data_IF_585084496455
#
_entry.id   IF_585084496455
#
_cell.length_a   1.000
_cell.length_b   1.000
_cell.length_c   1.000
_cell.angle_alpha   90.00
_cell.angle_beta   90.00
_cell.angle_gamma   90.00
#
_symmetry.space_group_name_H-M   'P 1'
#
loop_
_entity.id
_entity.type
_entity.pdbx_description
1 polymer ?
#
# COMPACT_ATOMS: atom_id res chain seq x y z
N UNK A 1 24.69 0.43 5.70
CA UNK A 1 23.76 0.47 7.07
C UNK A 1 23.96 -0.71 7.80
N UNK A 2 23.65 -0.54 9.30
CA UNK A 2 23.89 -2.05 10.02
C UNK A 2 22.40 -2.16 10.53
N UNK A 3 21.47 -0.81 10.47
CA UNK A 3 20.39 -0.88 10.77
C UNK A 3 19.51 -0.13 10.31
N UNK A 4 17.92 -0.39 9.82
CA UNK A 4 17.13 0.27 9.63
C UNK A 4 15.36 0.27 10.03
N UNK A 5 15.20 1.75 10.68
CA UNK A 5 14.38 1.33 11.72
C UNK A 5 12.97 1.98 11.15
N UNK A 6 13.38 2.83 9.79
CA UNK A 6 12.12 3.53 8.72
C UNK A 6 12.62 3.41 7.54
N UNK A 7 11.40 3.97 7.00
CA UNK A 7 11.31 4.07 5.69
C UNK A 7 12.75 4.95 5.36
N UNK A 8 12.65 6.14 5.81
CA UNK A 8 13.32 7.06 5.71
C UNK A 8 15.08 7.03 5.33
N UNK A 9 15.18 5.73 6.38
CA UNK A 9 16.92 5.55 6.06
C UNK A 9 17.09 4.34 5.23
N UNK A 10 16.00 4.15 4.06
CA UNK A 10 16.13 3.06 3.28
C UNK A 10 16.28 4.10 1.98
N UNK A 11 15.75 5.11 1.77
CA UNK A 11 15.77 6.13 0.70
C UNK A 11 17.22 6.68 0.41
N UNK A 12 18.46 6.65 1.73
CA UNK A 12 19.56 6.42 1.43
C UNK A 12 20.56 5.44 0.84
N UNK A 13 19.72 4.22 0.65
CA UNK A 13 20.30 3.40 0.39
C UNK A 13 19.92 3.13 -1.15
N UNK A 14 18.82 2.87 -1.36
CA UNK A 14 18.48 2.66 -2.52
C UNK A 14 19.55 3.61 -3.86
N UNK A 15 20.32 4.49 -3.43
CA UNK A 15 20.63 5.47 -4.49
C UNK A 15 21.67 5.06 -4.75
N UNK A 16 22.51 3.88 -4.12
CA UNK A 16 23.79 3.62 -4.62
C UNK A 16 24.16 2.02 -4.88
N UNK A 17 22.88 1.40 -5.73
CA UNK A 17 23.35 0.15 -5.93
C UNK A 17 22.93 -0.45 -7.53
N UNK A 18 24.07 -0.66 -7.86
CA UNK A 18 24.03 -1.19 -9.09
C UNK A 18 24.20 -3.12 -8.72
N UNK A 19 22.89 -3.61 -9.58
CA UNK A 19 22.50 -4.86 -9.49
C UNK A 19 23.47 -5.73 -9.93
N UNK A 20 23.60 -7.09 -9.02
CA UNK A 20 24.25 -7.85 -9.86
C UNK A 20 23.80 -8.90 -10.88
N UNK A 21 24.50 -9.27 -11.71
CA UNK A 21 24.14 -10.05 -13.20
C UNK A 21 23.53 -11.15 -13.51
N UNK A 22 23.33 -11.70 -12.31
CA UNK A 22 23.02 -13.21 -11.88
C UNK A 22 21.83 -13.38 -10.85
N UNK A 23 20.28 -13.51 -11.34
CA UNK A 23 19.78 -13.26 -10.10
C UNK A 23 17.86 -12.71 -10.57
N UNK A 24 17.04 -13.11 -10.49
CA UNK A 24 15.46 -12.96 -11.14
C UNK A 24 15.22 -11.72 -10.27
N UNK A 25 15.84 -11.21 -9.12
CA UNK A 25 15.58 -10.25 -8.25
C UNK A 25 16.81 -9.39 -7.85
N UNK A 26 16.70 -7.66 -7.87
CA UNK A 26 17.37 -7.18 -7.29
C UNK A 26 17.69 -6.85 -5.80
N UNK A 27 18.38 -5.83 -5.36
CA UNK A 27 18.38 -5.23 -4.40
C UNK A 27 17.29 -4.77 -3.44
N UNK A 28 16.65 -4.11 -4.68
CA UNK A 28 14.98 -3.34 -4.91
C UNK A 28 14.13 -4.30 -3.98
N UNK A 29 13.81 -5.36 -4.61
CA UNK A 29 13.03 -6.75 -4.40
C UNK A 29 13.42 -7.28 -3.35
N UNK A 30 14.98 -7.62 -2.65
CA UNK A 30 14.47 -7.64 -1.26
C UNK A 30 14.90 -6.90 -0.35
N UNK A 31 15.04 -5.84 -0.49
CA UNK A 31 14.19 -4.35 0.26
C UNK A 31 12.85 -4.35 0.71
N UNK A 32 12.06 -4.77 -0.68
CA UNK A 32 10.41 -4.72 -0.30
C UNK A 32 10.28 -5.92 0.79
N UNK A 33 10.36 -6.93 0.13
CA UNK A 33 10.43 -8.13 0.70
C UNK A 33 10.51 -8.30 2.48
N UNK A 34 11.64 -7.46 2.76
CA UNK A 34 11.99 -7.37 4.18
C UNK A 34 11.43 -5.85 4.93
N UNK A 35 10.68 -4.99 4.02
CA UNK A 35 9.84 -4.41 4.47
C UNK A 35 8.48 -4.25 4.74
N UNK A 36 7.72 -5.44 4.04
CA UNK A 36 6.27 -6.25 4.05
C UNK A 36 6.67 -7.18 5.46
N UNK A 37 7.68 -8.02 5.48
CA UNK A 37 8.14 -8.62 6.83
C UNK A 37 7.74 -7.88 8.22
N UNK A 38 8.57 -6.58 8.02
CA UNK A 38 9.08 -5.81 9.53
C UNK A 38 7.76 -5.01 9.21
N UNK A 39 6.77 -4.35 8.65
CA UNK A 39 5.51 -3.86 9.08
C UNK A 39 4.65 -5.21 9.78
N UNK A 40 4.93 -6.76 8.93
CA UNK A 40 3.90 -7.75 9.71
C UNK A 40 4.24 -8.13 10.99
N UNK A 41 5.80 -6.86 11.74
CA UNK A 41 5.72 -7.46 13.24
C UNK A 41 7.26 -8.41 13.06
N UNK A 42 8.00 -8.95 11.59
CA UNK A 42 8.73 -9.59 11.73
C UNK A 42 9.97 -9.17 11.64
N UNK A 43 11.19 -9.31 12.22
CA UNK A 43 12.12 -8.90 12.18
C UNK A 43 13.55 -9.39 10.81
N UNK A 44 14.21 -8.97 9.95
CA UNK A 44 14.49 -9.30 9.39
C UNK A 44 16.01 -9.07 8.95
N UNK A 45 16.78 -9.98 8.58
CA UNK A 45 18.41 -9.88 8.90
C UNK A 45 18.97 -9.98 7.13
N UNK A 46 18.83 -8.93 6.26
CA UNK A 46 19.78 -9.04 5.18
C UNK A 46 21.20 -9.02 5.44
N UNK A 47 21.75 -10.14 4.61
CA UNK A 47 22.99 -10.55 4.58
C UNK A 47 23.35 -11.21 3.00
N UNK A 48 24.78 -11.02 3.07
CA UNK A 48 25.33 -11.83 1.97
C UNK A 48 25.12 -13.52 2.09
N UNK A 49 25.26 -14.35 1.00
CA UNK A 49 25.15 -15.53 1.04
C UNK A 49 26.53 -16.42 2.20
N UNK A 50 27.56 -15.67 1.76
CA UNK A 50 28.45 -16.11 2.68
C UNK A 50 28.51 -15.59 3.79
N UNK A 51 27.75 -14.88 4.37
CA UNK A 51 27.41 -14.89 5.54
C UNK A 51 26.73 -15.37 6.46
N UNK A 52 25.69 -16.73 5.88
CA UNK A 52 24.83 -17.06 6.54
C UNK A 52 25.19 -17.81 7.50
N UNK A 53 26.37 -18.39 7.92
CA UNK A 53 26.75 -19.18 9.20
C UNK A 53 26.91 -18.42 10.42
N UNK A 54 27.14 -16.89 10.31
CA UNK A 54 27.95 -16.10 10.84
C UNK A 54 26.22 -15.51 11.44
N UNK A 55 25.03 -15.62 10.35
CA UNK A 55 23.83 -15.25 11.02
C UNK A 55 23.49 -16.08 11.82
N UNK A 56 23.43 -17.49 11.07
CA UNK A 56 22.52 -18.32 12.32
C UNK A 56 23.09 -18.70 13.45
N UNK A 57 24.31 -18.16 13.47
CA UNK A 57 25.12 -17.99 15.08
C UNK A 57 24.82 -16.63 15.87
N UNK A 58 24.30 -16.11 15.62
CA UNK A 58 23.47 -14.80 16.38
C UNK A 58 24.46 -13.74 15.83
N UNK A 59 25.20 -13.66 15.17
CA UNK A 59 25.97 -12.61 15.04
C UNK A 59 25.33 -11.40 14.13
N UNK A 60 25.92 -10.08 14.43
CA UNK A 60 25.24 -8.94 13.49
C UNK A 60 26.15 -8.44 12.37
N UNK A 61 25.88 -9.35 11.01
CA UNK A 61 26.47 -9.20 9.67
C UNK A 61 25.56 -8.74 9.11
N UNK A 62 25.48 -7.89 7.95
CA UNK A 62 24.64 -7.31 7.01
C UNK A 62 23.69 -5.87 7.54
N UNK A 63 22.43 -5.97 7.25
CA UNK A 63 21.19 -5.35 7.99
C UNK A 63 20.14 -5.69 8.25
N UNK A 64 20.53 -4.87 9.38
CA UNK A 64 18.79 -5.37 10.41
C UNK A 64 18.01 -4.57 10.28
N UNK A 65 16.54 -5.16 9.97
CA UNK A 65 15.45 -4.75 9.47
C UNK A 65 14.38 -4.82 10.84
N UNK A 66 14.48 -3.73 11.62
CA UNK A 66 13.64 -3.93 12.91
C UNK A 66 11.82 -3.79 12.64
N UNK A 67 11.53 -5.15 13.58
CA UNK A 67 9.80 -5.21 13.33
C UNK A 67 9.25 -3.93 13.97
N UNK A 68 8.18 -3.83 12.96
CA UNK A 68 7.07 -2.52 13.57
C UNK A 68 6.67 -3.07 14.84
N UNK A 69 6.51 -2.18 15.15
CA UNK A 69 5.58 -2.35 16.74
C UNK A 69 4.22 -2.17 16.22
N UNK A 70 3.62 -1.51 15.53
CA UNK A 70 2.31 -1.41 15.59
C UNK A 70 2.14 -3.08 14.07
N UNK A 71 1.31 -3.92 14.54
CA UNK A 71 1.02 -4.75 13.91
C UNK A 71 -0.01 -4.73 13.37
N UNK A 72 -0.38 -4.40 11.40
CA UNK A 72 -2.00 -3.92 11.01
C UNK A 72 -2.07 -5.19 11.32
N UNK A 73 -3.43 -5.14 10.77
CA UNK A 73 -4.47 -6.17 10.49
C UNK A 73 -4.07 -7.33 9.93
N UNK A 74 -3.25 -8.13 9.64
CA UNK A 74 -3.48 -9.33 8.28
C UNK A 74 -3.53 -9.12 6.93
N UNK A 75 -5.19 -9.21 7.36
CA UNK A 75 -6.14 -8.41 5.89
C UNK A 75 -5.55 -6.72 5.57
N UNK A 76 -4.81 -5.99 6.07
CA UNK A 76 -4.70 -5.01 5.48
C UNK A 76 -3.40 -5.00 4.40
N UNK A 77 -1.94 -6.11 5.19
CA UNK A 77 -1.11 -5.90 4.82
C UNK A 77 -1.86 -7.43 3.48
N UNK A 78 -2.51 -8.17 3.15
CA UNK A 78 -2.38 -8.58 2.28
C UNK A 78 -2.98 -7.88 0.84
N UNK A 79 -4.04 -6.47 1.34
CA UNK A 79 -4.41 -5.75 0.77
C UNK A 79 -3.64 -4.59 0.23
N UNK A 80 -2.68 -4.29 0.87
CA UNK A 80 -1.80 -3.38 0.31
C UNK A 80 -0.46 -3.88 -0.41
N UNK A 81 -0.01 -5.63 -0.50
CA UNK A 81 1.36 -5.77 -0.89
C UNK A 81 1.12 -6.89 -1.74
N UNK A 82 -0.51 -7.94 -1.30
CA UNK A 82 -0.04 -9.13 -2.39
C UNK A 82 -1.74 -9.08 -3.02
N UNK A 83 -2.02 -8.62 -2.98
CA UNK A 83 -3.52 -8.35 -3.63
C UNK A 83 -3.16 -8.15 -5.10
N UNK A 84 -3.49 -8.83 -6.06
CA UNK A 84 -3.43 -7.60 -7.81
C UNK A 84 -4.31 -6.84 -7.54
N UNK A 85 -3.94 -5.41 -7.78
CA UNK A 85 -5.14 -4.42 -7.98
C UNK A 85 -5.71 -4.63 -9.54
N UNK A 86 -7.28 -4.60 -9.91
CA UNK A 86 -8.42 -4.42 -10.70
C UNK A 86 -8.28 -3.00 -11.35
N UNK A 87 -8.44 -2.59 -10.94
CA UNK A 87 -8.16 -0.77 -11.33
C UNK A 87 -7.69 -0.16 -10.27
N UNK A 88 -8.25 1.60 -10.86
CA UNK A 88 -7.92 2.93 -10.12
C UNK A 88 -8.57 3.54 -9.87
N UNK A 89 -9.05 4.13 -8.39
CA UNK A 89 -9.95 5.32 -8.09
C UNK A 89 -9.27 6.11 -7.46
N UNK A 90 -9.31 7.35 -8.74
CA UNK A 90 -9.09 8.84 -8.41
C UNK A 90 -10.08 9.74 -7.72
N UNK A 91 -9.08 9.99 -6.44
CA UNK A 91 -9.56 11.01 -5.34
C UNK A 91 -9.14 12.19 -5.73
N UNK A 92 -10.31 13.22 -4.61
CA UNK A 92 -9.33 14.96 -4.45
C UNK A 92 -8.59 14.87 -3.30
N UNK A 93 -8.09 15.81 -3.18
CA UNK A 93 -6.88 15.79 -2.36
C UNK A 93 -7.27 15.91 -0.32
N UNK A 94 -9.04 16.42 -0.74
CA UNK A 94 -9.73 16.16 0.55
C UNK A 94 -9.74 15.05 0.62
N UNK A 95 -10.42 13.83 0.02
CA UNK A 95 -10.71 12.33 0.64
C UNK A 95 -9.36 11.92 0.60
N UNK A 96 -8.24 12.01 -0.52
CA UNK A 96 -6.99 11.68 0.19
C UNK A 96 -6.14 11.98 1.63
N UNK A 97 -6.22 12.78 1.43
CA UNK A 97 -6.25 13.50 3.35
C UNK A 97 -7.15 12.81 4.41
N UNK A 98 -8.42 12.78 4.05
CA UNK A 98 -9.24 11.80 5.20
C UNK A 98 -8.78 10.51 5.32
N UNK A 99 -8.07 9.81 3.72
CA UNK A 99 -7.99 8.44 4.47
C UNK A 99 -6.03 8.17 4.97
N UNK A 100 -5.57 9.55 4.58
CA UNK A 100 -4.29 8.65 5.13
C UNK A 100 -4.19 9.27 6.50
N UNK A 101 -4.62 10.44 6.52
CA UNK A 101 -4.09 11.31 8.07
C UNK A 101 -5.12 10.67 8.66
N UNK A 102 -6.59 11.21 8.51
CA UNK A 102 -7.70 10.65 9.34
C UNK A 102 -8.55 9.15 9.51
N UNK A 103 -7.54 8.36 8.80
CA UNK A 103 -7.75 6.95 8.78
C UNK A 103 -9.36 6.83 8.42
N UNK A 104 -10.36 7.46 7.71
CA UNK A 104 -11.95 7.25 7.66
C UNK A 104 -11.55 6.91 6.16
N UNK A 105 -13.21 5.93 5.93
CA UNK A 105 -13.71 5.18 4.90
C UNK A 105 -13.17 6.58 3.49
N UNK A 106 -13.19 5.65 2.32
CA UNK A 106 -13.21 6.67 0.95
C UNK A 106 -15.00 6.44 0.92
N UNK A 107 -15.61 7.79 1.02
CA UNK A 107 -16.36 7.86 0.19
C UNK A 107 -16.71 8.25 -0.90
N UNK A 108 -18.08 8.10 -1.57
CA UNK A 108 -18.37 8.43 -3.31
C UNK A 108 -18.35 9.66 -3.34
N UNK A 109 -18.26 10.39 -2.80
CA UNK A 109 -18.60 12.33 -2.76
C UNK A 109 -16.78 12.67 -3.29
N UNK A 110 -16.31 11.57 -2.35
CA UNK A 110 -14.60 12.23 -2.87
C UNK A 110 -13.69 11.61 -4.25
N UNK A 111 -14.46 10.82 -4.69
CA UNK A 111 -13.99 9.88 -6.07
C UNK A 111 -14.36 11.12 -7.12
N UNK A 112 -13.46 10.81 -8.11
CA UNK A 112 -13.19 12.45 -9.20
C UNK A 112 -13.32 11.09 -10.26
N UNK A 113 -12.59 9.95 -10.59
CA UNK A 113 -13.12 8.79 -11.62
C UNK A 113 -12.43 7.79 -11.34
N UNK A 114 -12.85 6.67 -12.09
CA UNK A 114 -12.69 5.65 -11.81
C UNK A 114 -11.82 4.96 -13.16
N UNK A 115 -10.92 4.30 -13.23
CA UNK A 115 -9.86 3.19 -14.57
C UNK A 115 -9.93 2.01 -13.93
N UNK A 116 -10.04 1.19 -15.30
CA UNK A 116 -10.17 -0.19 -15.80
C UNK A 116 -11.56 -0.82 -15.11
N UNK A 117 -11.80 -1.96 -14.90
CA UNK A 117 -12.59 -2.90 -15.31
C UNK A 117 -12.42 -3.89 -13.31
N UNK A 118 -13.44 -3.44 -12.81
CA UNK A 118 -13.35 -4.31 -11.42
C UNK A 118 -14.95 -4.36 -10.85
N UNK A 119 -14.98 -5.63 -10.21
CA UNK A 119 -16.12 -5.67 -9.42
C UNK A 119 -16.62 -5.38 -8.01
N UNK A 120 -17.49 -5.53 -7.75
CA UNK A 120 -17.43 -4.75 -5.90
C UNK A 120 -16.83 -6.37 -5.23
N UNK A 121 -15.97 -5.81 -4.39
CA UNK A 121 -14.92 -7.03 -3.68
C UNK A 121 -13.63 -7.05 -4.07
N UNK A 122 -13.43 -6.63 -5.27
CA UNK A 122 -11.76 -6.42 -6.12
C UNK A 122 -11.09 -5.17 -5.36
N UNK A 123 -9.52 -5.85 -5.39
CA UNK A 123 -8.84 -4.65 -4.96
C UNK A 123 -8.18 -3.81 -5.92
N UNK A 124 -8.32 -2.56 -5.23
CA UNK A 124 -8.10 -1.41 -6.32
C UNK A 124 -6.91 -0.59 -5.37
N UNK A 125 -6.19 0.26 -6.86
CA UNK A 125 -5.75 1.29 -6.30
C UNK A 125 -6.21 2.68 -6.26
N UNK A 126 -6.09 3.25 -5.50
CA UNK A 126 -6.05 5.26 -4.51
C UNK A 126 -5.25 5.65 -5.03
N UNK A 127 -5.99 6.84 -6.10
CA UNK A 127 -4.54 7.64 -6.23
C UNK A 127 -5.34 9.20 -6.23
N UNK A 128 -4.26 9.85 -5.96
CA UNK A 128 -4.46 11.98 -5.72
C UNK A 128 -3.81 12.00 -7.06
N UNK A 129 -3.60 13.39 -7.27
CA UNK A 129 -2.81 14.11 -8.05
C UNK A 129 -1.42 14.11 -7.57
N UNK A 130 -1.33 13.41 -6.14
CA UNK A 130 0.56 13.64 -5.91
C UNK A 130 1.00 11.88 -6.29
N UNK A 131 0.00 11.06 -6.65
CA UNK A 131 -0.01 9.65 -6.52
C UNK A 131 -0.21 8.51 -5.79
N UNK A 132 -0.17 7.33 -5.86
CA UNK A 132 -0.62 6.51 -5.30
C UNK A 132 -0.93 6.71 -3.72
N UNK A 133 -2.18 6.37 -3.21
CA UNK A 133 -1.82 6.71 -1.69
C UNK A 133 -2.80 5.76 -0.55
N UNK A 134 -3.30 4.43 -1.32
CA UNK A 134 -3.61 3.64 -0.37
C UNK A 134 -3.98 2.80 -1.93
N UNK A 135 -3.91 1.05 -1.02
CA UNK A 135 -5.08 0.27 -1.86
C UNK A 135 -6.44 0.08 -0.94
N UNK A 136 -7.43 -0.51 -1.65
CA UNK A 136 -8.43 -1.01 -0.71
C UNK A 136 -9.78 -1.67 -1.63
N UNK A 137 -10.67 -2.74 -0.66
CA UNK A 137 -11.83 -3.73 -1.37
C UNK A 137 -12.56 -2.14 -1.99
N UNK A 138 -13.04 -2.53 -3.17
CA UNK A 138 -14.16 -1.92 -3.41
C UNK A 138 -15.32 -2.29 -2.71
N UNK A 139 -16.51 -1.28 -2.57
CA UNK A 139 -17.51 -1.42 -2.36
C UNK A 139 -18.76 -1.84 -3.50
N UNK A 140 -18.51 -1.07 -4.62
CA UNK A 140 -19.17 -1.03 -5.76
C UNK A 140 -18.18 -1.78 -7.18
N UNK A 141 -18.87 -2.00 -7.78
CA UNK A 141 -18.45 -2.41 -9.47
C UNK A 141 -17.68 -0.93 -9.93
N UNK A 142 -17.12 -1.14 -11.11
CA UNK A 142 -16.22 -0.09 -12.00
C UNK A 142 -17.51 1.30 -12.59
N UNK A 143 -18.56 0.50 -12.56
CA UNK A 143 -19.07 0.86 -13.45
C UNK A 143 -20.57 1.86 -12.90
N UNK A 144 -21.14 1.57 -11.71
CA UNK A 144 -21.54 1.40 -11.01
C UNK A 144 -21.29 3.07 -10.20
N UNK A 145 -19.90 2.30 -10.01
CA UNK A 145 -18.82 3.83 -8.88
C UNK A 145 -18.75 4.97 -9.74
N UNK A 146 -18.54 4.59 -11.34
CA UNK A 146 -18.19 6.16 -12.56
C UNK A 146 -19.11 6.73 -11.86
N UNK A 147 -20.69 6.12 -12.26
CA UNK A 147 -21.84 6.83 -12.40
C UNK A 147 -22.48 7.58 -11.34
N UNK A 148 -21.88 6.94 -10.01
CA UNK A 148 -22.06 7.98 -8.92
C UNK A 148 -20.97 8.72 -8.20
N UNK A 149 -20.11 8.49 -9.34
CA UNK A 149 -18.83 9.31 -8.65
C UNK A 149 -18.84 10.68 -8.30
N UNK A 150 -18.43 11.29 -6.98
CA UNK A 150 -18.71 12.88 -6.70
C UNK A 150 -20.00 13.26 -5.92
N UNK A 151 -20.87 12.27 -5.79
CA UNK A 151 -22.12 12.24 -5.34
C UNK A 151 -21.97 12.31 -3.93
N UNK A 152 -22.78 13.31 -3.24
CA UNK A 152 -23.15 12.74 -1.96
C UNK A 152 -23.72 11.82 -1.11
N UNK A 153 -23.98 12.12 0.15
CA UNK A 153 -25.11 11.04 0.78
C UNK A 153 -26.60 10.94 0.51
N UNK A 154 -26.58 12.78 0.53
CA UNK A 154 -28.05 12.79 0.61
C UNK A 154 -28.86 12.60 -1.75
N UNK A 155 -27.93 12.89 -1.98
CA UNK A 155 -27.93 12.77 -3.67
C UNK A 155 -28.20 11.51 -3.91
N UNK A 156 -27.28 10.40 -3.67
CA UNK A 156 -27.32 9.14 -3.47
C UNK A 156 -28.82 8.86 -3.09
N UNK A 157 -29.47 9.38 -2.04
CA UNK A 157 -30.45 8.82 -1.23
C UNK A 157 -31.82 9.48 -2.16
N UNK A 158 -31.72 10.36 -2.68
CA UNK A 158 -32.55 10.88 -3.54
C UNK A 158 -32.87 10.29 -5.52
N UNK A 159 -31.66 9.85 -5.54
CA UNK A 159 -31.51 8.70 -6.58
C UNK A 159 -31.84 6.98 -6.12
N UNK A 160 -31.94 6.85 -5.09
CA UNK A 160 -33.18 5.53 -4.59
C UNK A 160 -31.67 4.33 -3.86
N UNK A 161 -30.54 4.98 -3.73
CA UNK A 161 -29.47 4.47 -2.77
C UNK A 161 -30.03 4.71 -1.59
N UNK A 162 -30.94 3.83 -0.72
CA UNK A 162 -31.64 4.08 0.46
C UNK A 162 -30.24 3.64 1.77
N UNK A 163 -29.66 2.93 1.49
CA UNK A 163 -27.80 2.70 2.32
C UNK A 163 -26.78 2.75 1.03
N UNK A 164 -26.45 4.30 1.57
CA UNK A 164 -25.13 4.25 0.41
C UNK A 164 -23.92 3.93 1.40
N UNK A 165 -23.11 2.85 0.78
CA UNK A 165 -22.09 2.27 0.79
C UNK A 165 -20.51 3.30 1.21
N UNK A 166 -19.80 3.28 1.67
CA UNK A 166 -18.41 3.92 1.17
C UNK A 166 -17.57 2.94 0.11
N UNK A 167 -17.55 4.03 -0.98
CA UNK A 167 -16.19 3.60 -2.11
C UNK A 167 -15.73 2.41 -1.48
N UNK A 168 -15.49 2.70 -0.50
CA UNK A 168 -14.02 1.53 0.58
C UNK A 168 -14.32 1.65 1.94
N UNK A 169 -14.31 0.94 2.62
CA UNK A 169 -14.24 0.78 3.81
C UNK A 169 -13.41 1.15 4.69
N UNK A 170 -13.21 1.87 5.48
CA UNK A 170 -11.85 2.18 6.41
C UNK A 170 -10.93 1.00 7.13
N UNK A 171 -11.65 -0.44 7.22
CA UNK A 171 -11.24 -1.59 7.49
C UNK A 171 -10.72 -2.58 6.55
N UNK A 172 -10.83 -2.20 5.25
CA UNK A 172 -10.86 -3.02 4.06
C UNK A 172 -9.72 -1.53 3.53
N UNK A 173 -8.97 -0.51 3.92
CA UNK A 173 -8.17 0.07 3.17
C UNK A 173 -6.70 0.25 3.54
N UNK A 174 -5.98 -0.13 2.98
CA UNK A 174 -4.85 0.20 3.00
C UNK A 174 -3.99 0.94 2.81
N UNK A 175 -3.51 2.14 3.74
CA UNK A 175 -2.41 3.78 3.57
C UNK A 175 -1.48 2.79 2.74
N UNK A 176 -0.72 3.24 1.85
CA UNK A 176 0.27 3.49 1.59
C UNK A 176 1.16 4.46 2.15
N UNK A 177 2.55 3.97 2.92
CA UNK A 177 3.26 4.90 2.97
C UNK A 177 4.42 5.84 2.04
N UNK A 178 4.88 6.92 2.32
CA UNK A 178 5.40 7.44 0.70
C UNK A 178 6.78 6.80 0.50
N UNK A 179 6.86 5.87 1.08
CA UNK A 179 8.02 4.58 0.45
C UNK A 179 7.71 3.97 -0.32
N UNK A 180 6.19 3.36 -0.64
CA UNK A 180 5.99 2.86 -1.43
C UNK A 180 5.82 2.91 -2.83
N UNK A 181 5.26 4.31 -2.46
CA UNK A 181 4.84 5.48 -4.19
C UNK A 181 5.60 5.74 -4.62
N UNK A 182 7.21 5.46 -4.32
CA UNK A 182 8.54 5.79 -5.23
C UNK A 182 9.03 4.83 -5.94
N UNK A 183 8.56 3.66 -5.10
CA UNK A 183 8.68 1.94 -6.03
C UNK A 183 7.28 1.55 -7.10
N UNK A 184 6.41 1.97 -7.40
CA UNK A 184 5.35 1.84 -8.01
C UNK A 184 5.61 2.65 -9.52
N UNK A 185 6.70 3.61 -9.52
CA UNK A 185 6.74 3.89 -10.71
C UNK A 185 7.66 3.75 -11.93
N UNK A 186 7.78 2.74 -11.61
CA UNK A 186 8.58 1.99 -13.09
C UNK A 186 8.34 1.34 -13.95
#
# INVERSE_FOLDING_TARGET
>A
IERVESADDLMSVLVTGAGSRVGTGGMATKVQAAMLATTSGIGVQLASADALESVLAGKNVGTWFEPSRERPASRRLWIAHVAPSRGEIIVDEGAAQAITVGKKSLLVAGVRSVLGHFEAGDVVDVASPTGLVARGVSGYDSDTLAEIAGSGTAELQAAGHEHPRPAIHRDDLAVLGDAFSALSAD
#
